data_IF_858152678406
#
_entry.id   IF_858152678406
#
_cell.length_a   1.000
_cell.length_b   1.000
_cell.length_c   1.000
_cell.angle_alpha   90.00
_cell.angle_beta   90.00
_cell.angle_gamma   90.00
#
_symmetry.space_group_name_H-M   'P 1'
#
loop_
_entity.id
_entity.type
_entity.pdbx_description
1 polymer ?
#
# COMPACT_ATOMS: atom_id res chain seq x y z
N UNK A 1 -13.62 38.63 -17.74
CA UNK A 1 -13.19 37.93 -16.54
C UNK A 1 -13.82 36.74 -17.25
N UNK A 2 -14.81 36.06 -17.75
CA UNK A 2 -15.36 35.09 -18.42
C UNK A 2 -14.12 34.34 -19.29
N UNK A 3 -13.30 34.97 -20.40
CA UNK A 3 -12.51 34.42 -20.88
C UNK A 3 -11.70 33.74 -20.48
N UNK A 4 -11.15 33.94 -19.30
CA UNK A 4 -10.38 32.93 -18.24
C UNK A 4 -10.76 31.72 -17.66
N UNK A 5 -11.99 31.56 -17.54
CA UNK A 5 -12.97 30.70 -17.10
C UNK A 5 -12.87 29.57 -18.35
N UNK A 6 -13.46 30.15 -19.58
CA UNK A 6 -13.41 29.38 -20.70
C UNK A 6 -11.91 28.46 -21.41
N UNK A 7 -10.67 29.65 -21.13
CA UNK A 7 -9.33 28.80 -21.34
C UNK A 7 -9.21 27.51 -20.08
N UNK A 8 -9.67 27.62 -18.58
CA UNK A 8 -9.14 26.86 -17.59
C UNK A 8 -10.07 25.70 -17.96
N UNK A 9 -11.24 25.89 -18.63
CA UNK A 9 -12.35 24.52 -18.79
C UNK A 9 -11.43 24.09 -19.72
N UNK A 10 -11.28 24.74 -20.86
CA UNK A 10 -10.72 23.95 -22.24
C UNK A 10 -9.68 22.99 -21.57
N UNK A 11 -8.35 23.92 -20.82
CA UNK A 11 -7.36 23.10 -20.18
C UNK A 11 -7.74 21.52 -19.58
N UNK A 12 -8.35 21.69 -18.66
CA UNK A 12 -8.89 20.31 -18.25
C UNK A 12 -9.67 19.34 -19.23
N UNK A 13 -10.06 19.76 -20.20
CA UNK A 13 -10.18 18.78 -20.87
C UNK A 13 -9.05 18.31 -22.25
N UNK A 14 -8.12 18.59 -21.65
CA UNK A 14 -7.27 18.14 -22.73
C UNK A 14 -6.19 16.99 -21.61
N UNK A 15 -6.38 17.27 -20.50
CA UNK A 15 -5.77 16.11 -19.57
C UNK A 15 -6.19 15.31 -19.19
N UNK A 16 -6.34 14.28 -19.88
CA UNK A 16 -7.02 12.96 -20.15
C UNK A 16 -5.75 12.32 -19.28
N UNK A 17 -5.94 11.77 -17.63
CA UNK A 17 -5.52 10.75 -17.32
C UNK A 17 -5.91 9.26 -17.27
N UNK A 18 -5.42 8.65 -18.31
CA UNK A 18 -5.44 7.38 -18.41
C UNK A 18 -4.33 6.24 -17.35
N UNK A 19 -5.40 5.34 -16.44
CA UNK A 19 -5.01 4.41 -15.57
C UNK A 19 -5.05 3.40 -16.12
N UNK A 20 -4.17 2.76 -15.94
CA UNK A 20 -4.69 0.42 -16.28
C UNK A 20 -3.85 -0.06 -15.17
N UNK A 21 -4.79 -0.86 -14.93
CA UNK A 21 -4.31 -2.10 -14.02
C UNK A 21 -3.59 -2.90 -14.66
N UNK A 22 -2.41 -3.50 -14.03
CA UNK A 22 -1.55 -4.78 -14.86
C UNK A 22 -1.58 -5.60 -14.16
N UNK A 23 -1.85 -6.83 -13.81
CA UNK A 23 -1.82 -7.86 -12.71
C UNK A 23 -0.47 -8.66 -13.70
N UNK A 24 0.43 -8.46 -12.70
CA UNK A 24 1.87 -9.71 -12.37
C UNK A 24 2.38 -10.74 -11.56
N UNK A 25 3.15 -11.24 -11.97
CA UNK A 25 2.81 -12.80 -11.07
C UNK A 25 4.57 -12.55 -10.20
N UNK A 26 5.29 -11.03 -10.71
CA UNK A 26 6.82 -11.08 -9.41
C UNK A 26 6.95 -9.85 -10.05
N UNK A 27 7.48 -8.84 -9.40
CA UNK A 27 7.47 -7.54 -9.39
C UNK A 27 8.64 -7.31 -10.38
N UNK A 28 9.44 -7.99 -10.98
CA UNK A 28 10.77 -8.19 -11.94
C UNK A 28 9.74 -7.95 -13.34
N UNK A 29 8.48 -8.30 -13.10
CA UNK A 29 7.71 -8.05 -14.86
C UNK A 29 7.14 -6.26 -14.81
N UNK A 30 7.12 -5.92 -13.54
CA UNK A 30 6.86 -4.13 -13.50
C UNK A 30 7.87 -4.01 -14.41
N UNK A 31 9.36 -3.82 -14.77
CA UNK A 31 10.73 -3.58 -15.85
C UNK A 31 9.56 -3.44 -16.95
N UNK A 32 8.73 -4.37 -17.55
CA UNK A 32 8.33 -4.32 -18.90
C UNK A 32 7.37 -3.17 -19.36
N UNK A 33 6.92 -2.30 -17.96
CA UNK A 33 5.68 -1.49 -18.20
C UNK A 33 6.33 0.16 -17.86
N UNK A 34 7.58 0.14 -16.95
CA UNK A 34 8.36 1.07 -16.59
C UNK A 34 9.17 1.89 -17.77
N UNK A 35 8.69 3.17 -18.14
CA UNK A 35 9.19 3.69 -19.31
C UNK A 35 10.57 5.04 -18.75
N UNK A 36 11.66 5.04 -19.61
CA UNK A 36 12.28 5.97 -20.22
C UNK A 36 11.04 7.28 -18.57
N UNK A 37 11.67 8.07 -17.60
CA UNK A 37 11.01 9.22 -16.98
C UNK A 37 10.13 8.87 -16.16
N UNK A 38 9.43 7.20 -16.20
CA UNK A 38 8.49 6.77 -15.03
C UNK A 38 8.96 7.02 -13.40
N UNK A 39 7.96 7.97 -12.85
CA UNK A 39 8.03 7.43 -11.88
C UNK A 39 7.08 6.38 -10.91
N UNK A 40 8.05 5.58 -10.34
CA UNK A 40 7.33 4.09 -9.66
C UNK A 40 7.68 4.73 -7.78
N UNK A 41 6.09 4.17 -7.76
CA UNK A 41 6.00 4.08 -6.28
C UNK A 41 5.12 2.64 -6.13
N UNK A 42 6.80 2.48 -4.91
CA UNK A 42 5.97 1.27 -3.93
C UNK A 42 5.40 0.94 -2.82
N UNK A 43 4.33 0.71 -2.38
CA UNK A 43 4.30 0.23 -1.23
C UNK A 43 5.30 -0.39 -0.37
N UNK A 44 5.68 0.14 0.98
CA UNK A 44 6.33 -0.95 1.51
C UNK A 44 5.98 -2.49 2.02
N UNK A 45 4.63 -2.55 3.01
CA UNK A 45 4.22 -3.71 3.52
C UNK A 45 3.66 -4.63 2.67
N UNK A 46 3.85 -5.99 2.70
CA UNK A 46 3.65 -7.26 1.80
C UNK A 46 3.84 -6.57 0.68
N UNK A 47 4.56 -5.82 -0.15
CA UNK A 47 4.93 -5.55 -1.64
C UNK A 47 6.62 -5.36 -1.41
N UNK A 48 7.18 -4.75 -0.75
CA UNK A 48 8.75 -4.52 -0.61
C UNK A 48 8.99 -5.69 0.30
N UNK A 49 8.49 -5.36 1.48
CA UNK A 49 8.74 -6.27 2.95
C UNK A 49 7.81 -7.00 3.37
N UNK A 50 8.17 -8.19 3.95
CA UNK A 50 6.54 -8.40 5.27
C UNK A 50 7.62 -9.37 6.49
N UNK A 51 6.71 -9.33 7.47
CA UNK A 51 7.18 -9.93 8.71
C UNK A 51 7.92 -11.15 8.54
N UNK A 52 8.64 -11.70 9.02
CA UNK A 52 9.03 -13.29 9.28
C UNK A 52 7.82 -14.09 10.25
N UNK A 53 6.90 -13.40 10.33
CA UNK A 53 6.21 -14.34 11.71
C UNK A 53 5.03 -14.01 11.41
N UNK A 54 3.76 -14.95 11.77
CA UNK A 54 2.03 -13.89 11.51
C UNK A 54 2.15 -13.19 12.35
N UNK A 55 2.45 -12.73 13.71
CA UNK A 55 2.18 -11.91 14.75
C UNK A 55 2.49 -10.52 14.31
N UNK A 56 1.91 -9.16 13.95
CA UNK A 56 2.31 -8.15 13.16
C UNK A 56 1.81 -8.27 11.66
N UNK A 57 1.18 -9.42 11.12
CA UNK A 57 0.95 -8.89 9.99
C UNK A 57 -0.14 -8.25 9.64
N UNK A 58 -0.63 -8.27 8.38
CA UNK A 58 -2.29 -7.57 8.43
C UNK A 58 -3.56 -8.63 8.42
N UNK A 59 -3.03 -9.95 8.38
CA UNK A 59 -4.49 -11.00 8.73
C UNK A 59 -4.60 -10.81 10.24
N UNK A 60 -3.30 -10.85 10.84
CA UNK A 60 -3.45 -11.14 12.64
C UNK A 60 -4.18 -9.53 12.85
N UNK A 61 -3.66 -8.46 12.31
CA UNK A 61 -4.50 -7.16 12.40
C UNK A 61 -5.72 -7.12 12.31
N UNK A 62 -6.38 -7.64 11.06
CA UNK A 62 -8.07 -8.40 10.80
C UNK A 62 -7.84 -9.07 11.69
N UNK A 63 -7.96 -10.14 12.33
CA UNK A 63 -8.24 -11.21 13.23
C UNK A 63 -8.53 -10.24 14.62
N UNK A 64 -6.65 -9.97 14.93
CA UNK A 64 -7.40 -9.29 16.04
C UNK A 64 -8.69 -8.27 16.53
N UNK A 65 -8.62 -7.39 15.45
CA UNK A 65 -10.12 -6.57 15.50
C UNK A 65 -10.96 -7.51 15.86
N UNK A 66 -11.26 -8.50 14.78
CA UNK A 66 -12.62 -9.43 14.93
C UNK A 66 -12.32 -9.77 16.63
N UNK A 67 -11.58 -10.68 17.13
CA UNK A 67 -11.63 -10.96 18.18
C UNK A 67 -11.77 -10.15 19.55
N UNK A 68 -11.31 -9.12 19.12
CA UNK A 68 -11.52 -7.88 20.55
C UNK A 68 -13.44 -7.38 20.08
N UNK A 69 -13.86 -7.89 18.87
CA UNK A 69 -15.64 -7.15 18.89
C UNK A 69 -16.49 -8.44 19.48
N UNK A 70 -15.59 -9.98 18.87
CA UNK A 70 -16.46 -11.00 19.99
C UNK A 70 -16.28 -10.74 20.90
N UNK A 71 -15.42 -10.61 21.78
CA UNK A 71 -15.74 -10.05 23.16
C UNK A 71 -15.79 -9.03 23.69
N UNK A 72 -16.81 -8.04 23.14
CA UNK A 72 -17.57 -7.14 23.47
C UNK A 72 -17.23 -5.80 23.19
N UNK A 73 -16.50 -5.39 22.33
CA UNK A 73 -15.87 -4.13 22.31
C UNK A 73 -16.51 -3.82 21.15
N UNK A 74 -16.52 -2.52 20.86
CA UNK A 74 -17.20 -1.52 19.70
C UNK A 74 -16.20 -2.09 18.74
N UNK A 75 -16.26 -1.44 17.03
CA UNK A 75 -15.32 -1.38 16.37
C UNK A 75 -14.39 -0.36 16.45
N UNK A 76 -14.37 1.11 17.03
CA UNK A 76 -13.55 1.94 17.26
C UNK A 76 -12.49 1.06 18.67
N UNK A 77 -13.06 0.95 19.88
CA UNK A 77 -12.29 0.47 20.68
C UNK A 77 -11.21 -0.67 20.64
N UNK A 78 -11.89 -1.94 19.64
CA UNK A 78 -11.08 -3.32 18.91
C UNK A 78 -10.14 -2.51 18.17
N UNK A 79 -10.48 -1.53 17.34
CA UNK A 79 -9.29 -0.85 16.61
C UNK A 79 -8.45 0.11 17.04
N UNK A 80 -8.65 0.56 18.40
CA UNK A 80 -7.93 1.37 19.70
C UNK A 80 -6.39 0.85 19.38
N UNK A 81 -7.42 -0.21 20.38
CA UNK A 81 -6.48 -1.46 21.08
C UNK A 81 -5.90 -2.12 20.17
N UNK A 82 -6.40 -2.83 19.26
CA UNK A 82 -5.42 -3.38 18.04
C UNK A 82 -4.66 -2.33 17.23
N UNK A 83 -4.42 -1.46 17.32
CA UNK A 83 -3.54 -0.42 17.15
C UNK A 83 -2.41 -0.05 18.10
N UNK A 84 -2.78 -0.33 19.67
CA UNK A 84 -1.74 0.00 20.43
C UNK A 84 -0.61 -1.36 20.31
N UNK A 85 -1.74 -2.61 20.41
CA UNK A 85 -0.93 -4.01 20.21
C UNK A 85 0.14 -4.08 18.75
N UNK A 86 -0.51 -3.34 17.90
CA UNK A 86 0.28 -3.40 16.55
C UNK A 86 2.04 -2.54 16.66
N UNK A 87 1.94 -1.49 17.31
CA UNK A 87 2.77 -0.99 17.28
C UNK A 87 3.79 -1.35 18.23
N UNK A 88 3.47 -2.18 19.43
CA UNK A 88 4.34 -2.57 19.92
C UNK A 88 4.95 -4.05 19.37
N UNK A 89 4.22 -4.58 18.77
CA UNK A 89 4.93 -5.83 17.86
C UNK A 89 5.51 -5.52 16.62
N UNK A 90 5.16 -4.40 15.95
CA UNK A 90 5.90 -3.90 14.67
C UNK A 90 7.28 -2.92 15.40
N UNK A 91 7.34 -2.57 16.42
CA UNK A 91 8.84 -1.91 16.99
C UNK A 91 9.82 -3.26 17.54
N UNK A 92 9.25 -4.60 17.58
CA UNK A 92 10.38 -5.50 17.97
C UNK A 92 9.74 -6.61 16.23
N UNK A 93 9.08 -6.76 15.17
CA UNK A 93 9.24 -7.34 14.51
C UNK A 93 9.90 -7.00 12.80
N UNK A 94 10.63 -8.37 13.10
CA UNK A 94 11.89 -8.83 12.16
C UNK A 94 11.03 -8.76 10.28
N UNK A 95 11.49 -8.13 9.59
CA UNK A 95 11.11 -8.63 8.32
C UNK A 95 12.14 -9.06 7.25
N UNK A 96 11.41 -9.85 6.44
CA UNK A 96 12.15 -10.21 5.38
C UNK A 96 11.71 -9.30 4.09
N UNK A 97 12.35 -9.67 2.95
CA UNK A 97 11.93 -9.12 0.94
C UNK A 97 11.04 -9.92 1.05
N UNK A 98 9.71 -9.71 0.35
CA UNK A 98 8.84 -10.26 -0.23
C UNK A 98 9.25 -11.53 -1.48
N UNK A 99 10.03 -10.26 -2.41
CA UNK A 99 11.26 -10.43 -3.65
C UNK A 99 12.54 -10.29 -3.28
N UNK A 100 13.18 -11.35 -3.23
CA UNK A 100 14.80 -10.87 -3.20
C UNK A 100 14.96 -10.04 -4.87
N UNK A 101 14.55 -10.24 -5.58
CA UNK A 101 15.21 -9.39 -6.53
C UNK A 101 14.59 -7.93 -6.93
N UNK A 102 13.92 -7.59 -5.71
CA UNK A 102 13.13 -6.22 -6.05
C UNK A 102 14.20 -5.19 -6.15
N UNK A 103 15.18 -5.40 -5.33
CA UNK A 103 16.48 -4.21 -4.84
C UNK A 103 16.91 -4.09 -6.82
N UNK A 104 16.97 -4.92 -7.21
CA UNK A 104 17.71 -4.96 -8.76
C UNK A 104 16.28 -3.95 -9.36
N UNK A 105 15.20 -3.69 -9.19
CA UNK A 105 14.43 -2.22 -9.53
C UNK A 105 14.15 -1.37 -9.07
N UNK A 106 15.06 -1.02 -7.79
CA UNK A 106 15.47 0.18 -7.14
C UNK A 106 16.57 0.95 -7.04
N UNK A 107 17.79 0.06 -7.32
CA UNK A 107 18.75 0.24 -8.45
C UNK A 107 19.21 0.41 -9.61
#
# INVERSE_FOLDING_TARGET
MAINKIFIFLMLIFTNLFGKVIEIKNIKEAKKEIKKYSLVIFDLDNTIMEPVQHLGSDQWFSHRIQHHEKNGLDFKESLERTLHEWYEIQAITKVKLVEKDIKNLIE
#
